data_IF_348094127194
#
_entry.id   IF_348094127194
#
_cell.length_a   1.000
_cell.length_b   1.000
_cell.length_c   1.000
_cell.angle_alpha   90.00
_cell.angle_beta   90.00
_cell.angle_gamma   90.00
#
_symmetry.space_group_name_H-M   'P 1'
#
loop_
_entity.id
_entity.type
_entity.pdbx_description
1 polymer ?
#
# COMPACT_ATOMS: atom_id res chain seq x y z
N UNK A 1 -6.76 6.40 -12.09
CA UNK A 1 -6.68 8.11 -11.98
C UNK A 1 -8.40 7.78 -11.14
N UNK A 2 -8.13 8.85 -10.69
CA UNK A 2 -9.59 9.19 -9.84
C UNK A 2 -10.55 9.92 -10.25
N UNK A 3 -9.96 10.56 -11.65
CA UNK A 3 -11.53 11.15 -12.30
C UNK A 3 -11.86 10.16 -13.01
N UNK A 4 -11.39 8.82 -13.57
CA UNK A 4 -12.08 8.11 -14.39
C UNK A 4 -13.47 7.04 -13.17
N UNK A 5 -12.83 7.02 -11.92
CA UNK A 5 -13.65 6.41 -11.07
C UNK A 5 -14.94 7.08 -10.41
N UNK A 6 -14.77 8.58 -10.53
CA UNK A 6 -15.75 9.30 -10.29
C UNK A 6 -16.54 9.48 -11.71
N UNK A 7 -15.93 9.98 -13.05
CA UNK A 7 -16.75 9.01 -14.50
C UNK A 7 -17.66 7.57 -14.45
N UNK A 8 -17.10 7.05 -14.08
CA UNK A 8 -17.90 5.88 -13.75
C UNK A 8 -18.31 5.03 -12.44
N UNK A 9 -18.41 5.68 -11.64
CA UNK A 9 -18.65 5.36 -10.27
C UNK A 9 -18.46 4.13 -9.79
N UNK A 10 -17.18 4.09 -10.14
CA UNK A 10 -16.81 2.49 -9.52
C UNK A 10 -15.55 2.63 -9.21
N UNK A 11 -15.08 1.88 -8.67
CA UNK A 11 -13.55 2.28 -8.11
C UNK A 11 -13.09 1.21 -7.61
N UNK A 12 -11.67 1.09 -6.98
CA UNK A 12 -11.28 0.33 -5.83
C UNK A 12 -11.67 0.84 -4.63
N UNK A 13 -12.14 0.29 -3.55
CA UNK A 13 -12.32 0.70 -2.17
C UNK A 13 -11.45 1.60 -1.67
N UNK A 14 -9.95 1.50 -1.76
CA UNK A 14 -9.50 2.76 -1.53
C UNK A 14 -9.14 3.91 -2.14
N UNK A 15 -9.86 3.37 -3.83
CA UNK A 15 -9.94 4.82 -4.55
C UNK A 15 -11.50 5.40 -3.93
N UNK A 16 -11.94 4.93 -3.79
CA UNK A 16 -13.88 5.46 -3.30
C UNK A 16 -13.27 5.92 -1.61
N UNK A 17 -12.58 5.28 -0.99
CA UNK A 17 -12.24 5.55 0.00
C UNK A 17 -11.75 7.33 -0.09
N UNK A 18 -10.44 7.50 -0.78
CA UNK A 18 -9.79 9.00 -0.95
C UNK A 18 -10.90 10.08 -1.53
N UNK A 19 -11.64 9.34 -2.33
CA UNK A 19 -13.11 10.62 -3.10
C UNK A 19 -13.52 11.02 -1.44
N UNK A 20 -13.61 9.98 -0.62
CA UNK A 20 -15.19 9.87 0.07
C UNK A 20 -14.30 11.15 1.32
N UNK A 21 -12.83 10.93 1.88
CA UNK A 21 -12.35 11.44 2.80
C UNK A 21 -12.15 13.01 2.06
N UNK A 22 -11.92 13.32 0.84
CA UNK A 22 -11.48 14.23 0.59
C UNK A 22 -12.55 15.13 0.52
N UNK A 23 -13.71 14.83 0.45
CA UNK A 23 -14.97 15.20 -0.09
C UNK A 23 -15.55 15.69 1.32
N UNK A 24 -15.12 14.93 1.98
CA UNK A 24 -16.04 14.98 4.13
C UNK A 24 -15.21 15.46 4.77
N UNK A 25 -13.69 16.05 4.07
CA UNK A 25 -13.12 16.44 5.02
C UNK A 25 -13.08 18.27 4.49
N UNK A 26 -13.59 18.55 2.68
CA UNK A 26 -14.16 19.67 2.52
C UNK A 26 -14.95 20.34 2.97
N UNK A 27 -16.22 19.67 3.66
CA UNK A 27 -16.93 19.93 4.16
C UNK A 27 -16.80 19.90 5.83
N UNK A 28 -15.64 20.04 6.17
CA UNK A 28 -15.11 20.10 7.81
C UNK A 28 -15.40 18.74 8.30
N UNK A 29 -15.77 17.68 8.06
CA UNK A 29 -15.78 16.53 8.66
C UNK A 29 -14.78 15.96 9.45
N UNK A 30 -14.45 15.12 10.06
CA UNK A 30 -13.44 14.43 10.86
C UNK A 30 -13.39 12.89 10.48
N UNK A 31 -12.91 12.35 8.84
CA UNK A 31 -12.93 11.66 8.42
C UNK A 31 -11.38 10.95 7.87
N UNK A 32 -10.67 9.47 8.39
CA UNK A 32 -9.58 9.13 8.39
C UNK A 32 -9.79 7.76 8.14
N UNK A 33 -8.43 7.35 7.20
CA UNK A 33 -8.43 6.16 6.47
C UNK A 33 -8.01 5.21 7.82
N UNK A 34 -8.48 4.18 7.79
CA UNK A 34 -7.67 3.10 8.64
C UNK A 34 -6.77 2.04 8.18
N UNK A 35 -5.73 1.78 9.21
CA UNK A 35 -4.89 0.70 8.57
C UNK A 35 -5.37 -0.61 9.20
N UNK A 36 -6.11 -0.84 8.73
CA UNK A 36 -7.28 -2.32 8.88
C UNK A 36 -6.49 -3.22 7.56
N UNK A 37 -6.09 -4.66 8.35
CA UNK A 37 -5.88 -5.50 7.18
C UNK A 37 -6.55 -6.04 6.23
N UNK A 38 -5.95 -6.16 4.48
CA UNK A 38 -7.00 -6.54 3.82
C UNK A 38 -7.64 -5.73 3.10
N UNK A 39 -8.81 -5.14 4.51
CA UNK A 39 -9.69 -3.80 3.90
C UNK A 39 -9.43 -2.44 3.96
N UNK A 40 -10.06 -1.65 3.18
CA UNK A 40 -9.41 -0.20 3.57
C UNK A 40 -11.18 -0.14 4.14
N UNK A 41 -11.04 0.75 5.50
CA UNK A 41 -11.89 1.10 6.10
C UNK A 41 -11.23 2.68 6.36
N UNK A 42 -12.62 2.99 6.69
CA UNK A 42 -12.72 4.68 7.24
C UNK A 42 -13.51 5.02 8.52
N UNK A 43 -12.93 5.85 9.51
CA UNK A 43 -13.36 6.12 10.52
C UNK A 43 -13.66 7.65 10.12
N UNK A 44 -15.23 7.78 10.74
CA UNK A 44 -15.22 8.83 10.68
C UNK A 44 -16.73 9.66 12.32
N UNK A 45 -15.91 11.07 12.41
CA UNK A 45 -16.15 10.97 13.70
C UNK A 45 -16.98 12.33 13.80
N UNK A 46 -18.13 12.78 15.01
CA UNK A 46 -19.02 13.67 14.57
C UNK A 46 -19.16 14.00 16.90
N UNK A 47 -18.43 15.14 17.04
CA UNK A 47 -17.90 15.08 18.41
C UNK A 47 -17.27 14.07 18.66
N UNK A 48 -17.92 13.59 19.84
CA UNK A 48 -17.53 11.97 20.37
C UNK A 48 -18.05 10.45 19.75
N UNK A 49 -18.75 11.00 18.81
CA UNK A 49 -19.13 9.23 18.10
C UNK A 49 -17.95 9.61 17.46
N UNK A 50 -18.05 7.95 17.24
CA UNK A 50 -17.08 7.56 16.12
C UNK A 50 -17.81 6.57 15.50
N UNK A 51 -18.07 6.23 13.92
CA UNK A 51 -18.10 5.47 13.24
C UNK A 51 -16.79 4.72 12.13
N UNK A 52 -17.00 3.20 12.17
CA UNK A 52 -16.03 2.87 11.33
C UNK A 52 -17.01 2.54 10.09
N UNK A 53 -16.80 2.60 8.81
CA UNK A 53 -17.30 2.62 7.58
C UNK A 53 -16.44 1.84 6.40
N UNK A 54 -17.56 1.06 6.01
CA UNK A 54 -16.84 0.24 4.49
C UNK A 54 -17.02 0.94 3.53
N UNK A 55 -16.09 1.83 2.34
CA UNK A 55 -16.43 2.54 1.46
C UNK A 55 -17.12 1.92 0.18
N UNK A 56 -16.74 0.21 0.49
CA UNK A 56 -16.81 -0.55 -0.50
C UNK A 56 -18.53 -1.29 -0.89
N UNK A 57 -18.73 -1.38 0.40
CA UNK A 57 -20.50 -1.75 1.08
C UNK A 57 -21.04 -0.23 0.78
N UNK A 58 -21.44 0.22 0.59
CA UNK A 58 -22.25 1.73 0.21
C UNK A 58 -21.87 2.51 1.27
N UNK A 59 -20.60 2.38 2.56
CA UNK A 59 -20.64 3.39 3.30
C UNK A 59 -21.06 2.71 4.69
N UNK A 60 -21.57 1.36 4.56
CA UNK A 60 -21.86 0.50 5.77
C UNK A 60 -21.43 1.12 6.78
N UNK A 61 -21.92 1.22 8.21
CA UNK A 61 -21.66 1.21 9.08
C UNK A 61 -20.84 -0.63 9.47
N UNK A 62 -19.88 -0.21 10.49
CA UNK A 62 -19.48 -1.81 11.28
C UNK A 62 -18.95 -1.48 12.11
N UNK A 63 -19.40 -2.25 13.27
CA UNK A 63 -19.27 -2.92 14.35
C UNK A 63 -18.63 -3.43 14.53
N UNK A 64 -18.30 -3.46 16.20
CA UNK A 64 -17.05 -4.52 16.62
C UNK A 64 -17.06 -6.38 16.35
N UNK A 65 -18.50 -6.22 15.95
CA UNK A 65 -18.68 -7.99 15.80
C UNK A 65 -17.84 -8.21 14.02
N UNK A 66 -18.73 -7.06 13.28
CA UNK A 66 -18.41 -7.21 12.07
C UNK A 66 -16.87 -7.30 11.73
N UNK A 67 -16.39 -5.82 12.30
CA UNK A 67 -14.48 -5.87 12.53
C UNK A 67 -14.13 -7.27 12.63
N UNK A 68 -14.33 -7.71 13.95
CA UNK A 68 -13.83 -9.34 13.83
C UNK A 68 -13.45 -10.24 13.00
N UNK A 69 -14.91 -10.57 12.82
CA UNK A 69 -15.28 -11.40 11.35
C UNK A 69 -14.29 -11.05 10.32
N UNK A 70 -14.23 -9.72 9.39
CA UNK A 70 -13.30 -9.29 8.64
C UNK A 70 -12.14 -9.83 8.96
N UNK A 71 -11.53 -9.33 9.89
CA UNK A 71 -9.81 -9.75 10.65
C UNK A 71 -9.58 -11.49 10.65
N UNK A 72 -10.74 -11.96 11.08
CA UNK A 72 -10.57 -13.15 11.14
C UNK A 72 -10.48 -13.94 10.00
N UNK A 73 -11.12 -13.74 9.03
CA UNK A 73 -11.76 -13.75 7.42
C UNK A 73 -9.82 -13.63 6.99
N UNK A 74 -9.41 -12.59 7.49
CA UNK A 74 -8.09 -12.62 6.71
C UNK A 74 -6.54 -12.88 7.64
N UNK A 75 -6.65 -13.45 8.65
CA UNK A 75 -5.34 -13.41 9.66
C UNK A 75 -5.83 -14.44 10.47
N UNK A 76 -6.71 -15.34 9.96
CA UNK A 76 -7.27 -16.81 10.82
C UNK A 76 -8.25 -16.45 12.21
N UNK A 77 -8.95 -17.26 12.62
CA UNK A 77 -9.40 -17.80 13.65
C UNK A 77 -8.89 -17.21 14.55
N UNK A 78 -7.62 -17.14 15.21
CA UNK A 78 -7.15 -16.96 16.55
C UNK A 78 -6.50 -15.24 16.38
N UNK A 79 -6.70 -14.71 15.29
CA UNK A 79 -6.60 -13.10 15.49
C UNK A 79 -7.43 -12.60 16.10
N UNK A 80 -7.00 -10.76 17.00
CA UNK A 80 -7.80 -10.56 17.74
C UNK A 80 -7.82 -8.91 17.35
N UNK A 81 -8.95 -7.89 17.31
CA UNK A 81 -8.99 -6.82 17.14
C UNK A 81 -8.07 -6.12 18.19
N UNK A 82 -7.16 -4.80 17.51
CA UNK A 82 -6.14 -4.25 18.57
C UNK A 82 -6.14 -2.86 18.21
N UNK A 83 -5.40 -1.73 19.27
CA UNK A 83 -6.05 -0.67 18.65
C UNK A 83 -5.12 -0.04 17.34
N UNK A 84 -4.10 -0.71 16.27
CA UNK A 84 -3.63 -0.30 15.72
C UNK A 84 -4.37 -0.67 14.57
N UNK A 85 -5.74 -1.47 14.39
CA UNK A 85 -6.66 -1.67 13.53
C UNK A 85 -7.26 -0.55 13.26
N UNK A 86 -7.50 0.28 14.43
CA UNK A 86 -7.63 1.81 14.61
C UNK A 86 -7.64 2.86 14.00
N UNK A 87 -6.33 2.80 14.24
CA UNK A 87 -4.94 3.55 13.39
C UNK A 87 -5.15 4.81 12.36
N UNK A 88 -5.68 6.22 12.39
CA UNK A 88 -5.53 6.33 11.35
C UNK A 88 -4.74 6.19 9.80
N UNK A 89 -4.94 6.18 8.72
CA UNK A 89 -3.66 6.56 8.19
C UNK A 89 -3.78 8.07 7.70
N UNK A 90 -2.20 7.91 7.17
CA UNK A 90 -1.62 9.47 6.99
C UNK A 90 -2.03 10.04 5.22
N UNK A 91 -1.85 10.83 4.76
CA UNK A 91 -2.41 10.66 3.10
C UNK A 91 -1.28 10.26 2.24
N UNK A 92 -0.14 9.86 2.83
CA UNK A 92 1.06 9.02 2.16
C UNK A 92 0.77 7.70 2.32
N UNK A 93 0.28 7.09 3.76
CA UNK A 93 0.26 5.60 3.78
C UNK A 93 -1.14 5.28 2.95
N UNK A 94 -2.14 6.16 2.99
CA UNK A 94 -3.12 6.21 2.25
C UNK A 94 -2.50 6.04 -0.22
N UNK A 95 -2.36 6.79 -0.29
CA UNK A 95 -1.07 7.23 -1.68
C UNK A 95 -0.39 5.70 -1.59
N UNK A 96 0.13 5.28 -1.17
CA UNK A 96 1.03 3.98 -1.33
C UNK A 96 0.12 2.77 -1.45
N UNK A 97 -0.82 2.75 -0.77
CA UNK A 97 -1.70 1.36 -0.82
C UNK A 97 -2.31 1.74 -1.73
N UNK A 98 -2.79 2.54 -2.41
CA UNK A 98 -3.38 3.32 -3.26
C UNK A 98 -2.58 2.58 -5.00
N UNK A 99 -1.37 2.81 -4.94
CA UNK A 99 -0.49 2.60 -6.04
C UNK A 99 -0.11 0.96 -5.69
N UNK A 100 0.34 0.48 -4.24
CA UNK A 100 0.37 -0.81 -4.36
C UNK A 100 -0.56 -1.83 -5.08
N UNK A 101 -2.18 -1.49 -4.49
CA UNK A 101 -3.42 -1.93 -5.15
C UNK A 101 -3.35 -2.21 -6.89
N UNK A 102 -2.60 -1.07 -7.40
CA UNK A 102 -2.28 -0.99 -8.96
C UNK A 102 -1.06 -1.60 -9.08
N UNK A 103 0.03 -1.64 -8.61
CA UNK A 103 1.02 -2.68 -8.77
C UNK A 103 0.48 -4.40 -8.79
N UNK A 104 0.53 -4.67 -7.32
CA UNK A 104 0.18 -5.93 -7.55
C UNK A 104 -1.10 -6.77 -8.66
N UNK A 105 -2.04 -5.69 -9.71
CA UNK A 105 -3.29 -6.32 -10.77
C UNK A 105 -2.49 -5.80 -11.80
N UNK A 106 -1.20 -4.60 -11.70
CA UNK A 106 -0.33 -4.83 -13.03
C UNK A 106 0.56 -6.10 -13.31
N UNK A 107 1.12 -7.21 -11.75
CA UNK A 107 1.80 -7.51 -11.86
C UNK A 107 0.66 -9.12 -12.24
N UNK A 108 -0.11 -9.10 -11.84
CA UNK A 108 -0.76 -9.94 -11.85
C UNK A 108 -1.58 -9.71 -13.55
N UNK A 109 -1.93 -9.45 -14.02
CA UNK A 109 -2.00 -8.98 -15.72
C UNK A 109 -0.58 -8.97 -16.64
N UNK A 110 0.52 -9.47 -16.16
CA UNK A 110 1.72 -9.62 -16.80
C UNK A 110 2.59 -8.25 -16.95
N UNK A 111 1.64 -6.91 -16.94
CA UNK A 111 2.21 -6.46 -17.13
C UNK A 111 3.26 -5.19 -16.25
N UNK A 112 4.73 -5.92 -16.35
CA UNK A 112 5.61 -5.44 -15.51
C UNK A 112 6.45 -4.10 -15.76
N UNK A 113 6.70 -3.92 -16.88
CA UNK A 113 6.73 -2.37 -17.66
C UNK A 113 5.77 -1.36 -16.42
N UNK A 114 4.97 -1.38 -16.76
CA UNK A 114 4.10 -0.48 -15.93
C UNK A 114 3.77 -0.68 -14.34
N UNK A 115 4.07 -2.13 -13.71
CA UNK A 115 4.73 -2.36 -12.38
C UNK A 115 5.98 -1.28 -12.00
N UNK A 116 6.64 -1.65 -12.81
CA UNK A 116 8.21 -0.51 -12.82
C UNK A 116 7.40 1.06 -12.59
N UNK A 117 6.57 1.35 -12.92
CA UNK A 117 6.84 3.04 -13.20
C UNK A 117 5.66 2.84 -11.94
N UNK A 118 4.57 2.10 -11.89
CA UNK A 118 3.83 2.30 -10.30
C UNK A 118 4.98 2.54 -9.08
N UNK A 119 6.29 1.31 -9.15
CA UNK A 119 6.91 1.32 -7.73
C UNK A 119 7.64 2.74 -7.92
N UNK A 120 8.13 3.17 -8.76
CA UNK A 120 8.93 4.27 -9.18
C UNK A 120 8.21 5.49 -8.49
N UNK A 121 6.85 5.32 -8.58
CA UNK A 121 5.95 6.95 -8.42
C UNK A 121 5.81 6.63 -6.91
N UNK A 122 5.43 5.00 -6.33
CA UNK A 122 5.59 4.74 -5.21
C UNK A 122 7.09 5.39 -4.01
N UNK A 123 8.35 4.84 -4.87
CA UNK A 123 9.68 5.43 -4.53
C UNK A 123 9.75 7.09 -4.16
N UNK A 124 8.97 7.73 -4.91
CA UNK A 124 9.14 9.16 -5.25
C UNK A 124 8.51 9.82 -3.62
N UNK A 125 7.10 8.90 -3.55
CA UNK A 125 6.37 9.56 -1.95
C UNK A 125 7.12 9.01 -1.07
N UNK A 126 7.96 7.96 -0.98
CA UNK A 126 8.57 7.22 0.29
C UNK A 126 9.97 6.66 0.01
N UNK A 127 10.89 7.30 -0.66
CA UNK A 127 12.19 7.83 -1.01
C UNK A 127 12.94 6.59 0.21
N UNK A 128 12.48 6.60 1.69
CA UNK A 128 13.27 6.20 2.39
C UNK A 128 12.32 4.41 3.14
N UNK A 129 12.12 4.17 2.25
CA UNK A 129 11.19 2.49 2.23
C UNK A 129 11.89 1.63 1.83
N UNK A 130 13.18 1.08 2.84
CA UNK A 130 13.69 -0.07 2.13
C UNK A 130 13.02 -1.32 1.15
N UNK A 131 11.99 -1.50 1.34
CA UNK A 131 11.00 -2.09 1.20
C UNK A 131 10.85 -1.99 -0.47
N UNK A 132 10.44 -1.28 -0.69
CA UNK A 132 10.31 -0.32 -2.13
C UNK A 132 11.59 -0.53 -2.86
N UNK A 133 12.54 -0.20 -2.55
CA UNK A 133 14.00 -0.29 -3.14
C UNK A 133 14.55 -1.81 -3.69
N UNK A 134 13.78 -2.47 -2.36
CA UNK A 134 14.40 -3.72 -2.82
C UNK A 134 13.32 -4.58 -3.85
N UNK A 135 12.12 -4.30 -3.64
CA UNK A 135 11.53 -4.93 -4.57
C UNK A 135 11.20 -4.02 -6.21
N UNK A 136 11.94 -2.62 -6.18
CA UNK A 136 12.64 -2.36 -7.63
C UNK A 136 13.36 -3.21 -8.07
N UNK A 137 14.73 -3.49 -7.34
CA UNK A 137 15.45 -4.36 -7.91
C UNK A 137 15.41 -5.54 -8.14
N UNK A 138 14.40 -6.38 -7.31
CA UNK A 138 13.99 -7.49 -7.89
C UNK A 138 13.29 -7.23 -9.28
N UNK A 139 12.09 -6.76 -9.50
CA UNK A 139 11.07 -6.28 -10.57
C UNK A 139 12.48 -6.27 -11.91
N UNK A 140 13.11 -4.76 -11.80
CA UNK A 140 14.21 -4.60 -12.81
C UNK A 140 15.22 -5.72 -13.17
N UNK A 141 15.50 -6.20 -12.20
CA UNK A 141 16.46 -7.70 -12.50
C UNK A 141 16.05 -8.74 -13.04
N UNK A 142 14.40 -9.15 -12.98
CA UNK A 142 13.54 -9.91 -13.83
C UNK A 142 13.04 -8.97 -15.43
N UNK A 143 13.56 -7.84 -15.61
CA UNK A 143 13.09 -7.17 -17.10
C UNK A 143 14.78 -7.12 -17.33
N UNK A 144 15.19 -7.64 -17.12
CA UNK A 144 17.19 -7.98 -17.36
C UNK A 144 17.58 -6.10 -17.45
N UNK A 145 16.90 -5.40 -17.03
CA UNK A 145 17.66 -3.91 -16.46
C UNK A 145 18.31 -4.42 -15.24
N UNK A 146 19.98 -4.90 -15.45
CA UNK A 146 20.50 -5.06 -14.46
C UNK A 146 21.07 -3.49 -14.03
N UNK A 147 21.22 -2.71 -14.22
CA UNK A 147 22.12 -1.77 -13.78
C UNK A 147 21.15 -0.74 -12.88
N UNK A 148 19.55 -0.74 -13.22
CA UNK A 148 18.96 -0.48 -12.27
C UNK A 148 18.84 -1.38 -11.35
N UNK A 149 18.48 -2.43 -11.21
CA UNK A 149 18.51 -3.39 -10.36
C UNK A 149 19.61 -2.87 -9.31
N UNK A 150 20.96 -3.11 -9.75
CA UNK A 150 21.88 -2.87 -8.44
C UNK A 150 22.05 -1.68 -7.94
N UNK A 151 21.69 -0.79 -8.89
CA UNK A 151 21.39 0.64 -8.22
C UNK A 151 20.22 0.85 -7.06
N UNK A 152 19.29 0.39 -7.68
CA UNK A 152 17.64 0.17 -6.49
C UNK A 152 18.14 -0.63 -5.30
N UNK A 153 18.85 -2.03 -5.33
CA UNK A 153 19.64 -2.40 -4.28
C UNK A 153 20.59 -2.26 -3.42
N UNK A 154 21.24 -1.55 -3.68
CA UNK A 154 22.41 -0.68 -3.27
C UNK A 154 21.81 0.76 -2.23
N UNK A 155 20.55 1.19 -2.97
CA UNK A 155 19.64 1.88 -1.88
C UNK A 155 19.55 0.98 -0.71
N UNK A 156 18.65 -0.44 -0.75
CA UNK A 156 18.60 -1.26 0.11
C UNK A 156 19.60 -1.43 1.35
N UNK A 157 20.89 -1.24 0.88
CA UNK A 157 21.84 -1.51 2.10
C UNK A 157 22.48 -0.12 2.31
N UNK A 158 22.10 1.09 2.09
CA UNK A 158 22.09 1.97 2.85
C UNK A 158 20.93 2.37 3.81
N UNK A 159 20.23 2.32 3.13
CA UNK A 159 18.42 2.54 4.42
C UNK A 159 18.14 1.47 5.42
N UNK A 160 18.49 0.18 5.34
CA UNK A 160 18.63 -1.06 6.26
C UNK A 160 19.33 -0.79 6.87
N UNK A 161 18.88 -1.03 8.10
CA UNK A 161 19.52 -1.84 9.53
C UNK A 161 19.08 -3.10 10.17
N UNK A 162 18.93 -4.16 9.19
CA UNK A 162 18.44 -5.34 9.43
C UNK A 162 19.51 -5.69 8.85
N UNK A 163 20.91 -6.91 9.85
CA UNK A 163 21.68 -7.58 9.22
C UNK A 163 21.15 -8.97 8.38
N UNK A 164 20.25 -9.24 8.36
CA UNK A 164 19.89 -10.40 7.56
C UNK A 164 19.48 -10.19 5.96
N UNK A 165 18.78 -8.98 6.05
CA UNK A 165 18.03 -8.06 4.75
C UNK A 165 19.48 -8.04 4.12
N UNK A 166 20.36 -7.36 4.92
CA UNK A 166 22.04 -6.84 3.92
C UNK A 166 22.24 -7.44 3.61
N UNK A 167 22.86 -8.94 4.36
CA UNK A 167 23.00 -10.09 4.03
C UNK A 167 22.51 -10.58 2.29
N UNK A 168 21.09 -10.65 2.01
CA UNK A 168 20.46 -11.29 1.02
C UNK A 168 20.93 -10.78 0.17
N UNK A 169 20.54 -9.39 0.22
CA UNK A 169 20.80 -7.95 -0.53
C UNK A 169 22.13 -7.79 -1.54
N UNK A 170 23.28 -7.78 -0.25
CA UNK A 170 24.95 -8.61 -0.88
C UNK A 170 25.37 -9.69 -1.43
N UNK A 171 24.23 -10.43 -1.52
CA UNK A 171 24.71 -11.72 -2.58
C UNK A 171 23.65 -11.72 -3.68
N UNK A 172 22.54 -11.21 -3.55
CA UNK A 172 22.05 -10.48 -4.84
C UNK A 172 22.71 -9.67 -5.99
N UNK A 173 23.59 -8.53 -4.92
CA UNK A 173 24.35 -7.30 -5.80
C UNK A 173 25.35 -7.95 -6.48
N UNK A 174 26.09 -9.25 -5.94
CA UNK A 174 27.14 -10.02 -6.53
C UNK A 174 26.82 -10.75 -7.48
N UNK A 175 25.57 -11.61 -7.52
CA UNK A 175 25.05 -11.97 -8.64
C UNK A 175 25.32 -11.42 -9.94
N UNK A 176 24.24 -9.98 -9.78
CA UNK A 176 24.42 -9.16 -11.10
C UNK A 176 24.85 -8.29 -11.35
N UNK A 177 26.14 -8.13 -10.63
CA UNK A 177 27.29 -6.86 -10.97
C UNK A 177 28.27 -8.38 -12.10
N UNK A 178 27.94 -10.02 -11.39
CA UNK A 178 28.81 -10.69 -12.44
C UNK A 178 28.44 -11.20 -13.55
N UNK A 179 26.94 -10.57 -13.76
CA UNK A 179 26.13 -10.96 -15.24
C UNK A 179 26.29 -9.54 -16.28
N UNK A 180 26.65 -8.24 -15.42
CA UNK A 180 26.35 -6.95 -16.04
C UNK A 180 28.07 -7.26 -17.04
N UNK A 181 29.34 -7.79 -16.44
CA UNK A 181 30.82 -7.97 -16.83
C UNK A 181 30.67 -8.86 -18.15
#
# INVERSE_FOLDING_TARGET
>A
NLLRVIDRRRGLPVALAILFIHAGRAQGWQIDGLNFPGHFLVSMSLGQERAVLDPFDGLRPLGAHDLRQLLKAIEGNRAELSAEHYAPLGNRAMLLRLQNNRKVRLLHDEHRDLAVQTLEAMLMIAPAEPSLWHEAGLLHAHLGNLRAAVLALEQVMQLSSDPNSQRDVANLLKQLRGRIN
#
